data_IF_513918790476
#
_entry.id   IF_513918790476
#
_cell.length_a   1.000
_cell.length_b   1.000
_cell.length_c   1.000
_cell.angle_alpha   90.00
_cell.angle_beta   90.00
_cell.angle_gamma   90.00
#
_symmetry.space_group_name_H-M   'P 1'
#
loop_
_entity.id
_entity.type
_entity.pdbx_description
1 polymer ?
#
# COMPACT_ATOMS: atom_id res chain seq x y z
N UNK A 1 17.31 5.54 5.63
CA UNK A 1 16.27 5.99 4.25
C UNK A 1 16.03 7.24 3.81
N UNK A 2 16.58 7.24 2.12
CA UNK A 2 16.73 8.29 1.39
C UNK A 2 15.80 8.46 0.86
N UNK A 3 14.35 8.06 0.47
CA UNK A 3 13.25 7.28 -0.55
C UNK A 3 12.29 9.25 0.40
N UNK A 4 11.83 10.14 -0.39
CA UNK A 4 10.51 11.03 0.57
C UNK A 4 9.22 10.46 0.54
N UNK A 5 8.61 10.87 1.96
CA UNK A 5 7.56 9.97 1.80
C UNK A 5 6.50 11.27 1.46
N UNK A 6 5.40 10.01 1.05
CA UNK A 6 3.98 11.19 0.00
C UNK A 6 3.01 10.53 1.42
N UNK A 7 2.38 11.60 1.59
CA UNK A 7 1.43 11.23 2.97
C UNK A 7 0.05 12.37 2.38
N UNK A 8 -1.38 12.23 2.92
CA UNK A 8 -2.23 13.00 2.71
C UNK A 8 -2.09 14.34 3.34
N UNK A 9 -2.08 14.35 4.71
CA UNK A 9 -2.28 15.56 5.29
C UNK A 9 -0.89 16.45 6.30
N UNK A 10 -1.31 17.27 6.66
CA UNK A 10 0.20 17.39 7.60
C UNK A 10 0.10 17.31 9.00
N UNK A 11 -1.15 16.08 9.24
CA UNK A 11 -1.09 15.29 10.68
C UNK A 11 0.16 14.27 10.38
N UNK A 12 -0.32 13.70 9.10
CA UNK A 12 0.77 12.61 8.57
C UNK A 12 2.06 12.45 8.64
N UNK A 13 2.79 14.25 8.21
CA UNK A 13 3.89 14.54 8.37
C UNK A 13 4.14 14.12 9.61
N UNK A 14 3.65 14.72 10.84
CA UNK A 14 4.40 14.46 12.09
C UNK A 14 4.44 13.68 12.13
N UNK A 15 3.55 12.61 12.37
CA UNK A 15 3.71 11.17 12.58
C UNK A 15 4.75 10.29 11.62
N UNK A 16 4.65 11.29 10.45
CA UNK A 16 6.09 9.54 9.37
C UNK A 16 7.56 10.67 10.20
N UNK A 17 7.63 11.87 10.36
CA UNK A 17 8.59 12.63 11.29
C UNK A 17 9.48 12.27 12.70
N UNK A 18 8.11 11.38 13.16
CA UNK A 18 8.38 11.28 14.83
C UNK A 18 8.64 9.53 14.34
N UNK A 19 8.44 9.08 13.39
CA UNK A 19 9.20 8.13 13.21
C UNK A 19 10.73 7.86 12.39
N UNK A 20 10.98 8.32 11.50
CA UNK A 20 11.73 8.66 10.15
C UNK A 20 12.79 9.78 9.79
N UNK A 21 13.73 10.15 9.63
CA UNK A 21 13.94 11.76 9.32
C UNK A 21 14.35 11.22 8.20
N UNK A 22 13.20 11.76 7.58
CA UNK A 22 13.03 11.82 5.67
C UNK A 22 12.09 12.72 5.66
N UNK A 23 12.64 13.20 3.94
CA UNK A 23 11.61 14.20 3.37
C UNK A 23 10.65 13.77 3.29
N UNK A 24 9.96 14.79 3.41
CA UNK A 24 7.61 14.34 3.28
C UNK A 24 7.21 15.46 2.87
N UNK A 25 6.02 14.90 1.76
CA UNK A 25 5.31 15.60 1.05
C UNK A 25 3.88 15.37 1.20
N UNK A 26 2.82 16.71 1.47
CA UNK A 26 1.94 16.36 1.81
C UNK A 26 1.09 16.49 0.61
N UNK A 27 0.00 15.91 -0.10
CA UNK A 27 -0.59 15.85 -1.10
C UNK A 27 -1.71 17.05 -1.24
N UNK A 28 -2.01 17.40 0.60
CA UNK A 28 -3.25 18.29 0.82
C UNK A 28 -4.57 17.53 0.40
N UNK A 29 -4.96 15.91 0.54
CA UNK A 29 -5.97 15.67 -0.09
C UNK A 29 -5.60 15.02 -1.23
N UNK A 30 -7.26 14.71 -2.22
CA UNK A 30 -7.36 14.21 -3.26
C UNK A 30 -6.71 15.00 -4.74
N UNK A 31 -7.26 15.97 -3.91
CA UNK A 31 -7.64 17.11 -5.36
C UNK A 31 -6.24 18.07 -5.61
N UNK A 32 -4.68 17.17 -5.91
CA UNK A 32 -3.53 18.34 -6.01
C UNK A 32 -3.44 17.91 -7.63
N UNK A 33 -3.20 18.82 -8.22
CA UNK A 33 -2.61 19.81 -9.11
C UNK A 33 -1.54 19.15 -10.01
N UNK A 34 -1.08 19.59 -10.94
CA UNK A 34 0.21 19.08 -11.71
C UNK A 34 1.64 19.76 -11.13
N UNK A 35 1.17 20.63 -10.14
CA UNK A 35 2.73 21.56 -9.38
C UNK A 35 2.69 20.64 -8.67
N UNK A 36 1.92 20.07 -8.12
CA UNK A 36 2.36 18.95 -6.74
C UNK A 36 2.83 17.67 -7.41
N UNK A 37 2.26 17.00 -8.60
CA UNK A 37 2.75 16.18 -9.57
C UNK A 37 4.37 16.54 -9.73
N UNK A 38 4.31 17.34 -10.46
CA UNK A 38 5.44 17.98 -10.57
C UNK A 38 7.00 17.99 -9.43
N UNK A 39 6.35 18.30 -8.44
CA UNK A 39 7.09 18.16 -6.73
C UNK A 39 7.86 16.46 -6.88
N UNK A 40 6.46 16.08 -6.71
CA UNK A 40 6.04 13.90 -6.72
C UNK A 40 7.16 13.67 -7.51
N UNK A 41 7.09 13.89 -8.75
CA UNK A 41 8.14 13.18 -10.11
C UNK A 41 9.65 13.83 -9.47
N UNK A 42 9.67 14.96 -9.45
CA UNK A 42 11.15 15.46 -8.81
C UNK A 42 12.04 14.43 -7.62
N UNK A 43 11.18 14.19 -6.98
CA UNK A 43 11.41 13.84 -5.73
C UNK A 43 11.52 12.36 -5.89
N UNK A 44 10.88 11.31 -6.76
CA UNK A 44 11.43 10.24 -7.22
C UNK A 44 12.20 10.49 -8.13
N UNK A 45 12.85 11.16 -9.21
CA UNK A 45 14.19 11.36 -9.60
C UNK A 45 15.80 11.39 -8.71
N UNK A 46 15.35 11.96 -7.60
CA UNK A 46 16.43 12.10 -6.91
C UNK A 46 16.16 11.39 -5.93
N UNK A 47 15.82 10.12 -5.29
CA UNK A 47 15.84 9.59 -4.15
C UNK A 47 14.53 8.82 -4.13
N UNK A 48 13.92 8.46 -5.17
CA UNK A 48 12.94 7.66 -5.22
C UNK A 48 11.26 8.12 -4.13
N UNK A 49 10.35 7.59 -4.39
CA UNK A 49 9.79 8.37 -3.10
C UNK A 49 8.66 6.61 -2.81
N UNK A 50 7.91 6.61 -1.28
CA UNK A 50 7.09 5.68 -0.92
C UNK A 50 5.76 6.42 -0.95
N UNK A 51 4.45 5.98 -1.20
CA UNK A 51 3.53 6.55 -0.63
C UNK A 51 2.94 6.05 0.78
N UNK A 52 2.71 6.53 1.56
CA UNK A 52 1.81 6.02 2.57
C UNK A 52 0.66 7.36 2.80
N UNK A 53 -0.75 6.55 2.81
CA UNK A 53 -1.80 6.66 2.80
C UNK A 53 -2.81 6.16 3.68
N UNK A 54 -3.64 6.38 4.17
CA UNK A 54 -4.43 5.72 4.73
C UNK A 54 -5.23 4.32 4.25
N UNK A 55 -5.87 3.32 4.54
CA UNK A 55 -6.61 2.28 3.46
C UNK A 55 -7.65 2.51 3.45
N UNK A 56 -8.17 3.90 2.99
CA UNK A 56 -9.73 4.32 2.77
C UNK A 56 -9.72 5.02 1.53
N UNK A 57 -10.80 5.65 0.99
CA UNK A 57 -11.08 5.62 -0.41
C UNK A 57 -10.15 7.56 -0.93
N UNK A 58 -9.88 8.12 0.12
CA UNK A 58 -9.05 9.31 -0.18
C UNK A 58 -7.61 8.67 -0.23
N UNK A 59 -7.17 7.74 0.21
CA UNK A 59 -5.73 7.50 0.39
C UNK A 59 -6.00 6.46 -0.81
N UNK A 60 -7.00 5.61 -1.36
CA UNK A 60 -6.44 5.09 -2.55
C UNK A 60 -6.46 6.01 -3.92
N UNK A 61 -7.47 6.72 -3.74
CA UNK A 61 -8.22 7.68 -4.97
C UNK A 61 -6.58 8.70 -4.98
N UNK A 62 -5.27 8.77 -4.21
CA UNK A 62 -3.99 9.48 -4.15
C UNK A 62 -3.23 8.68 -4.48
N UNK A 63 -3.19 7.63 -4.21
CA UNK A 63 -2.16 6.10 -4.94
C UNK A 63 -2.26 6.10 -6.27
N UNK A 64 -3.96 6.09 -6.78
CA UNK A 64 -3.83 5.81 -8.09
C UNK A 64 -3.60 6.78 -9.20
N UNK A 65 -3.56 7.63 -8.19
CA UNK A 65 -3.16 9.39 -9.53
C UNK A 65 -1.48 9.52 -9.17
N UNK A 66 -1.12 9.06 -8.21
CA UNK A 66 0.58 8.99 -8.04
C UNK A 66 1.17 7.67 -9.05
N UNK A 67 0.62 6.53 -9.11
CA UNK A 67 1.28 5.79 -10.06
C UNK A 67 1.54 5.82 -11.06
N UNK A 68 -0.20 5.95 -11.59
CA UNK A 68 -0.45 6.84 -13.24
C UNK A 68 0.81 7.89 -13.45
N UNK A 69 1.10 8.69 -12.62
CA UNK A 69 1.96 9.82 -13.20
C UNK A 69 3.52 9.82 -12.63
N UNK A 70 3.79 9.11 -12.05
CA UNK A 70 5.13 8.51 -11.68
C UNK A 70 5.23 7.20 -11.53
N UNK A 71 6.07 6.39 -12.02
CA UNK A 71 6.41 4.79 -12.96
C UNK A 71 7.44 4.79 -11.52
N UNK A 72 7.37 3.71 -11.38
CA UNK A 72 8.33 2.88 -9.83
C UNK A 72 8.05 3.88 -8.70
N UNK A 73 6.90 4.26 -8.35
CA UNK A 73 6.46 4.64 -7.26
C UNK A 73 6.09 3.34 -6.29
N UNK A 74 6.66 3.64 -4.89
CA UNK A 74 6.49 2.19 -3.97
C UNK A 74 5.11 2.50 -3.16
N UNK A 75 4.80 1.61 -2.62
CA UNK A 75 3.81 1.75 -1.71
C UNK A 75 3.67 1.23 -0.60
N UNK A 76 3.75 2.05 1.07
CA UNK A 76 3.82 1.32 2.11
C UNK A 76 2.28 1.21 2.36
N UNK A 77 1.85 0.10 3.71
CA UNK A 77 0.65 0.10 3.65
C UNK A 77 0.60 -0.08 4.89
N UNK A 78 -0.31 0.31 6.06
CA UNK A 78 -0.28 0.03 7.50
C UNK A 78 -0.96 -0.87 7.51
N UNK A 79 -0.29 -1.83 8.80
CA UNK A 79 -0.90 -3.21 9.16
C UNK A 79 -2.32 -2.57 9.97
N UNK A 80 -3.34 -3.26 10.07
CA UNK A 80 -4.45 -3.02 10.49
C UNK A 80 -4.21 -3.66 12.45
N UNK A 81 -3.84 -4.37 12.50
CA UNK A 81 -3.87 -4.91 13.53
C UNK A 81 -2.38 -4.21 14.34
N UNK A 82 -2.00 -3.14 13.97
CA UNK A 82 -1.28 -2.04 14.49
C UNK A 82 -2.00 -0.96 14.63
N UNK A 83 -3.28 -0.83 14.18
CA UNK A 83 -4.04 0.68 13.98
C UNK A 83 -4.67 0.47 15.71
N UNK A 84 -4.65 1.71 16.40
CA UNK A 84 -4.07 2.25 17.86
C UNK A 84 -5.57 1.63 18.36
N UNK A 85 -5.86 1.12 19.98
CA UNK A 85 -6.75 0.27 20.65
C UNK A 85 -7.91 1.07 20.30
N UNK A 86 -7.89 2.46 19.69
CA UNK A 86 -9.30 2.88 19.67
C UNK A 86 -9.91 2.84 17.92
N UNK A 87 -9.57 1.94 17.30
CA UNK A 87 -10.25 1.29 16.03
C UNK A 87 -10.06 2.75 14.71
N UNK A 88 -9.53 3.61 15.12
CA UNK A 88 -9.03 4.95 14.17
C UNK A 88 -7.83 4.41 13.51
N UNK A 89 -8.26 4.28 12.20
CA UNK A 89 -6.91 3.57 10.57
C UNK A 89 -6.90 4.93 10.31
N UNK A 90 -5.39 5.28 11.12
CA UNK A 90 -4.94 6.75 10.38
C UNK A 90 -3.38 7.19 10.14
N UNK A 91 -2.74 7.31 9.14
CA UNK A 91 -1.49 7.46 9.33
C UNK A 91 -1.32 8.22 10.63
N UNK A 92 -1.55 9.26 10.62
CA UNK A 92 -1.28 10.21 11.91
C UNK A 92 -1.95 9.93 13.37
N UNK A 93 -2.57 8.53 13.59
CA UNK A 93 -2.67 7.84 14.48
C UNK A 93 -1.61 6.55 14.72
N UNK A 94 -1.34 6.09 14.00
CA UNK A 94 0.07 5.16 13.85
C UNK A 94 1.57 5.43 14.95
N UNK A 95 1.58 4.38 15.45
CA UNK A 95 2.60 4.82 16.96
C UNK A 95 3.94 4.70 15.38
N UNK A 96 5.23 5.47 15.62
CA UNK A 96 6.32 5.69 15.17
C UNK A 96 6.69 3.88 14.95
N UNK A 97 6.72 3.15 15.71
CA UNK A 97 6.99 1.90 15.25
C UNK A 97 6.25 1.35 14.26
N UNK A 98 4.77 1.31 14.14
CA UNK A 98 4.01 0.88 13.12
C UNK A 98 4.18 1.80 11.65
N UNK A 99 4.74 3.08 11.64
CA UNK A 99 5.33 3.58 10.14
C UNK A 99 6.28 3.01 10.01
N UNK A 100 7.68 2.80 11.24
CA UNK A 100 8.66 2.06 10.80
C UNK A 100 8.36 1.05 9.97
N UNK A 101 7.84 -0.53 10.42
CA UNK A 101 7.39 -1.64 9.85
C UNK A 101 6.63 -1.50 8.41
N UNK A 102 5.53 -0.08 8.42
CA UNK A 102 4.62 -0.04 7.24
C UNK A 102 6.02 0.27 6.00
N UNK A 103 7.05 1.05 6.35
CA UNK A 103 8.30 1.10 5.36
C UNK A 103 8.93 0.23 5.25
N UNK A 104 9.02 -0.70 5.95
CA UNK A 104 10.30 -1.68 6.33
C UNK A 104 9.66 -2.76 4.79
N UNK A 105 8.57 -3.27 5.15
CA UNK A 105 7.33 -3.95 4.31
C UNK A 105 7.08 -3.35 2.74
N UNK A 106 7.65 -2.48 2.42
CA UNK A 106 7.61 -1.81 1.25
C UNK A 106 7.74 -2.59 0.17
N UNK A 107 6.87 -3.23 -0.81
CA UNK A 107 7.22 -3.81 -1.86
C UNK A 107 7.76 -2.96 -3.23
N UNK A 108 9.28 -3.44 -3.59
CA UNK A 108 9.33 -2.49 -4.83
C UNK A 108 8.84 -3.37 -5.67
N UNK A 109 8.75 -2.46 -7.00
CA UNK A 109 8.05 -3.06 -8.57
C UNK A 109 9.38 -4.15 -9.41
N UNK A 110 9.98 -5.11 -8.86
CA UNK A 110 10.91 -6.13 -8.69
C UNK A 110 10.75 -7.24 -9.45
N UNK A 111 10.03 -7.07 -11.14
CA UNK A 111 9.79 -8.76 -11.54
C UNK A 111 9.12 -8.44 -12.81
N UNK A 112 9.27 -9.05 -13.85
CA UNK A 112 7.72 -9.30 -14.79
C UNK A 112 6.33 -9.45 -14.39
N UNK A 113 5.72 -8.16 -14.48
CA UNK A 113 4.68 -8.15 -14.55
C UNK A 113 3.94 -9.61 -14.57
N UNK A 114 2.64 -9.74 -13.57
CA UNK A 114 2.18 -11.15 -12.94
C UNK A 114 1.39 -11.58 -14.28
N UNK A 115 0.79 -12.41 -14.63
CA UNK A 115 0.12 -13.27 -15.69
C UNK A 115 -1.63 -13.63 -15.05
N UNK A 116 -1.25 -13.39 -13.98
CA UNK A 116 -2.95 -13.99 -12.62
C UNK A 116 -4.54 -13.33 -13.31
N UNK A 117 -5.37 -13.95 -13.64
CA UNK A 117 -6.64 -14.08 -13.71
C UNK A 117 -7.55 -13.80 -13.01
N UNK A 118 -8.78 -13.34 -13.27
CA UNK A 118 -10.13 -13.71 -12.34
C UNK A 118 -10.14 -14.89 -12.16
N UNK A 119 -10.04 -15.72 -13.30
CA UNK A 119 -10.38 -16.94 -13.20
C UNK A 119 -9.68 -17.94 -12.11
N UNK A 120 -7.98 -17.21 -12.15
CA UNK A 120 -6.89 -18.17 -11.21
C UNK A 120 -7.49 -17.37 -9.28
N UNK A 121 -8.08 -16.39 -9.59
CA UNK A 121 -8.61 -15.59 -8.24
C UNK A 121 -9.75 -16.56 -7.40
N UNK A 122 -10.65 -16.91 -8.93
CA UNK A 122 -11.98 -17.41 -8.31
C UNK A 122 -11.37 -19.20 -8.10
N UNK A 123 -10.39 -19.86 -8.16
CA UNK A 123 -9.80 -20.97 -7.85
C UNK A 123 -9.46 -20.89 -6.87
N UNK A 124 -8.53 -19.69 -6.59
CA UNK A 124 -7.99 -19.48 -5.64
C UNK A 124 -8.83 -19.04 -4.05
N UNK A 125 -10.20 -19.10 -4.59
CA UNK A 125 -11.03 -19.06 -3.36
C UNK A 125 -11.35 -17.55 -2.88
N UNK A 126 -10.14 -16.56 -3.46
CA UNK A 126 -10.29 -15.15 -3.59
C UNK A 126 -11.15 -14.12 -4.43
N UNK A 127 -12.28 -15.01 -4.89
CA UNK A 127 -13.71 -14.10 -5.22
C UNK A 127 -14.65 -15.00 -5.30
N UNK A 128 -15.79 -14.72 -6.14
CA UNK A 128 -17.57 -15.81 -6.01
C UNK A 128 -17.68 -16.45 -4.79
N UNK A 129 -16.84 -16.36 -3.53
CA UNK A 129 -17.50 -17.01 -2.45
C UNK A 129 -17.85 -16.38 -1.22
N UNK A 130 -18.49 -16.10 -0.14
CA UNK A 130 -18.41 -15.19 0.56
C UNK A 130 -17.18 -15.31 1.83
N UNK A 131 -16.33 -16.64 2.11
CA UNK A 131 -15.17 -16.10 2.34
C UNK A 131 -14.20 -15.37 2.18
N UNK A 132 -14.46 -15.01 0.65
CA UNK A 132 -13.15 -14.79 -0.60
C UNK A 132 -13.25 -13.37 0.30
N UNK A 133 -13.84 -12.23 0.75
CA UNK A 133 -13.08 -10.77 1.33
C UNK A 133 -12.50 -11.27 2.48
N UNK A 134 -12.30 -11.53 3.39
CA UNK A 134 -11.59 -12.04 4.71
C UNK A 134 -10.09 -12.83 3.96
N UNK A 135 -10.34 -14.03 2.97
CA UNK A 135 -9.17 -14.40 2.19
C UNK A 135 -8.44 -13.29 1.89
N UNK A 136 -8.83 -12.59 1.09
CA UNK A 136 -7.80 -11.60 0.63
C UNK A 136 -7.52 -10.67 1.27
N UNK A 137 -8.12 -10.06 2.52
CA UNK A 137 -7.80 -9.38 3.41
C UNK A 137 -6.55 -9.80 4.56
N UNK A 138 -6.64 -11.32 4.37
CA UNK A 138 -5.14 -11.92 5.25
C UNK A 138 -4.46 -11.83 4.35
N UNK A 139 -4.64 -12.53 2.91
CA UNK A 139 -3.37 -12.63 1.64
C UNK A 139 -2.86 -11.50 1.19
N UNK A 140 -3.63 -10.11 1.40
CA UNK A 140 -3.21 -8.43 1.39
C UNK A 140 -2.64 -7.95 2.38
N UNK A 141 -2.64 -8.50 3.27
CA UNK A 141 -2.34 -8.12 4.33
C UNK A 141 -0.45 -8.32 4.34
N UNK A 142 -0.28 -9.93 4.25
CA UNK A 142 0.69 -11.03 4.13
C UNK A 142 1.61 -10.39 2.98
N UNK A 143 1.06 -10.38 1.93
CA UNK A 143 1.56 -9.90 0.80
C UNK A 143 2.22 -8.46 0.46
N UNK A 144 1.80 -7.71 1.82
CA UNK A 144 2.13 -6.32 2.12
C UNK A 144 1.02 -5.41 0.99
N UNK A 145 0.52 -5.73 0.34
CA UNK A 145 -0.54 -5.23 -0.93
C UNK A 145 -2.03 -4.62 -0.63
N UNK A 146 -2.11 -4.63 1.05
CA UNK A 146 -3.05 -4.14 1.96
C UNK A 146 -4.43 -4.78 1.30
N UNK A 147 -5.65 -4.20 1.81
CA UNK A 147 -6.81 -4.69 1.71
C UNK A 147 -7.58 -4.33 0.32
N UNK A 148 -8.37 -4.89 -0.32
CA UNK A 148 -8.97 -4.37 -1.79
C UNK A 148 -9.29 -5.17 -2.13
N UNK A 149 -10.70 -5.31 -2.66
CA UNK A 149 -11.60 -5.56 -3.57
C UNK A 149 -10.55 -6.81 -4.77
N UNK A 150 -11.64 -7.91 -5.21
CA UNK A 150 -11.10 -8.69 -5.99
C UNK A 150 -10.06 -8.14 -7.51
N UNK A 151 -11.23 -6.97 -8.05
CA UNK A 151 -10.42 -6.38 -8.87
C UNK A 151 -9.22 -5.44 -8.88
N UNK A 152 -8.73 -4.95 -7.89
CA UNK A 152 -7.49 -4.47 -7.46
C UNK A 152 -6.81 -5.32 -6.62
N UNK A 153 -7.29 -6.03 -5.92
CA UNK A 153 -6.21 -7.47 -5.50
C UNK A 153 -5.37 -8.18 -6.83
N UNK A 154 -6.08 -8.32 -7.63
CA UNK A 154 -5.81 -8.72 -8.69
C UNK A 154 -4.35 -7.75 -10.03
N UNK A 155 -5.28 -6.47 -9.60
CA UNK A 155 -4.03 -5.29 -10.13
C UNK A 155 -3.24 -5.23 -9.89
N UNK A 156 -3.18 -5.18 -8.04
CA UNK A 156 -1.85 -5.16 -8.06
C UNK A 156 -1.34 -6.70 -7.35
N UNK A 157 -1.30 -7.69 -7.48
CA UNK A 157 -0.35 -8.81 -7.59
C UNK A 157 -0.01 -9.24 -9.25
N UNK A 158 -0.57 -8.56 -10.25
CA UNK A 158 0.13 -8.49 -11.17
C UNK A 158 1.35 -7.01 -11.49
N UNK A 159 0.76 -6.29 -10.77
CA UNK A 159 1.52 -4.88 -10.74
C UNK A 159 3.35 -5.16 -9.94
N UNK A 160 3.27 -5.89 -9.05
CA UNK A 160 4.26 -6.17 -7.84
C UNK A 160 5.01 -7.98 -8.20
N UNK A 161 4.25 -8.22 -9.49
CA UNK A 161 5.05 -9.51 -9.80
C UNK A 161 4.55 -10.62 -8.98
N UNK A 162 3.62 -10.77 -8.04
CA UNK A 162 3.61 -11.50 -7.43
C UNK A 162 2.89 -13.23 -7.75
N UNK A 163 3.64 -14.28 -7.75
CA UNK A 163 3.04 -15.46 -8.28
C UNK A 163 2.28 -16.24 -7.52
N UNK A 164 1.48 -17.15 -8.75
CA UNK A 164 0.50 -17.40 -7.65
C UNK A 164 0.96 -18.63 -6.42
N UNK A 165 2.15 -19.27 -6.64
CA UNK A 165 2.69 -19.78 -5.41
C UNK A 165 3.12 -18.71 -3.66
N UNK A 166 3.11 -17.67 -4.07
CA UNK A 166 3.13 -16.71 -2.94
C UNK A 166 2.05 -15.66 -2.12
N UNK A 167 0.75 -16.55 -3.41
CA UNK A 167 -0.65 -16.10 -2.81
C UNK A 167 -0.83 -17.47 -2.20
N UNK A 168 -1.16 -18.22 -2.65
CA UNK A 168 -1.19 -20.16 -2.16
C UNK A 168 -0.47 -19.63 -0.68
N UNK A 169 0.63 -19.53 -0.51
CA UNK A 169 1.10 -19.88 1.08
C UNK A 169 0.99 -18.70 1.79
N UNK A 170 0.73 -17.64 1.07
CA UNK A 170 -0.34 -16.57 2.13
C UNK A 170 -1.69 -16.59 2.58
N UNK A 171 -2.10 -17.46 2.17
CA UNK A 171 -3.51 -18.33 2.17
C UNK A 171 -3.27 -19.72 2.85
N UNK A 172 -2.17 -20.43 2.69
CA UNK A 172 -2.02 -21.85 3.61
C UNK A 172 -1.58 -21.37 5.20
N UNK A 173 -0.72 -20.60 5.39
CA UNK A 173 -0.40 -19.75 6.73
C UNK A 173 -1.79 -19.25 7.71
N UNK A 174 -3.49 -19.61 7.11
CA UNK A 174 -4.32 -18.80 7.21
C UNK A 174 -4.79 -20.07 8.48
N UNK A 175 -4.58 -21.03 8.13
CA UNK A 175 -5.27 -22.43 9.52
C UNK A 175 -4.25 -22.23 10.42
N UNK A 176 -3.25 -21.54 10.92
CA UNK A 176 -3.06 -22.03 12.36
C UNK A 176 -2.88 -20.60 12.81
N UNK A 177 -3.59 -20.24 13.53
CA UNK A 177 -3.60 -19.45 15.08
C UNK A 177 -4.38 -18.95 15.39
#
# INVERSE_FOLDING_TARGET
>A
MKETIIVEGKDDIRAVKAAVDCPVIATGGTHFGEKKLAEIRAAQARTGIIVLTDPDYAGQSIREKITKAVPGARHAYLPRALASKDHKAGVEHAKPETIRKALDSVRTESGPKGSLTMADLMTMGLTGSAAAAERRRKAGHRLSIGECNAARFLERVNRYGIQKKDIEEALRSSNGE
#
